data_IF_108120443839
#
_entry.id   IF_108120443839
#
_cell.length_a   1.000
_cell.length_b   1.000
_cell.length_c   1.000
_cell.angle_alpha   90.00
_cell.angle_beta   90.00
_cell.angle_gamma   90.00
#
_symmetry.space_group_name_H-M   'P 1'
#
loop_
_entity.id
_entity.type
_entity.pdbx_description
1 polymer ?
#
# COMPACT_ATOMS: atom_id res chain seq x y z
N UNK A 1 8.95 -5.59 4.25
CA UNK A 1 8.59 -4.62 3.02
C UNK A 1 7.57 -5.80 2.72
N UNK A 2 6.20 -4.99 2.48
CA UNK A 2 4.57 -6.20 1.91
C UNK A 2 5.56 -5.94 0.27
N UNK A 3 5.09 -7.29 -0.44
CA UNK A 3 4.75 -6.88 -1.84
C UNK A 3 3.10 -6.21 -2.18
N UNK A 4 3.32 -5.36 -3.52
CA UNK A 4 2.03 -5.28 -3.94
C UNK A 4 1.06 -6.26 -3.95
N UNK A 5 1.62 -7.40 -4.92
CA UNK A 5 1.42 -8.35 -5.49
C UNK A 5 2.12 -9.64 -5.41
N UNK A 6 1.62 -10.87 -4.77
CA UNK A 6 2.43 -12.49 -5.33
C UNK A 6 1.55 -13.05 -6.58
N UNK A 7 2.44 -13.59 -7.41
CA UNK A 7 1.80 -14.39 -8.58
C UNK A 7 2.99 -15.19 -9.05
N UNK A 8 2.82 -15.73 -10.20
CA UNK A 8 3.81 -16.63 -10.63
C UNK A 8 3.75 -15.92 -12.37
N UNK A 9 5.26 -15.68 -12.94
CA UNK A 9 5.47 -15.61 -14.23
C UNK A 9 5.96 -17.37 -14.90
N UNK A 10 4.79 -17.41 -16.18
CA UNK A 10 5.00 -18.53 -16.79
C UNK A 10 6.11 -18.31 -17.77
N UNK A 11 6.99 -18.97 -18.20
CA UNK A 11 7.51 -18.64 -19.95
C UNK A 11 7.73 -20.13 -20.32
N UNK A 12 7.06 -20.58 -21.30
CA UNK A 12 7.05 -22.12 -21.80
C UNK A 12 7.02 -22.63 -20.67
N UNK A 13 7.56 -24.01 -20.43
CA UNK A 13 7.28 -25.04 -19.34
C UNK A 13 7.68 -24.73 -17.88
N UNK A 14 8.21 -23.60 -17.84
CA UNK A 14 8.58 -23.39 -16.32
C UNK A 14 7.66 -21.38 -15.54
N UNK A 15 7.58 -21.96 -14.24
CA UNK A 15 7.01 -21.17 -13.59
C UNK A 15 7.56 -20.74 -12.88
N UNK A 16 7.77 -19.59 -12.20
CA UNK A 16 8.54 -18.68 -11.38
C UNK A 16 7.63 -17.55 -10.26
N UNK A 17 8.03 -18.14 -9.08
CA UNK A 17 6.74 -17.40 -8.28
C UNK A 17 7.54 -16.15 -8.15
N UNK A 18 6.87 -14.85 -8.13
CA UNK A 18 7.80 -13.35 -7.97
C UNK A 18 6.66 -12.56 -7.10
N UNK A 19 7.11 -11.60 -6.57
CA UNK A 19 6.49 -10.50 -5.72
C UNK A 19 6.91 -8.91 -6.42
N UNK A 20 5.77 -8.42 -6.46
CA UNK A 20 6.28 -7.05 -7.60
C UNK A 20 6.10 -5.98 -6.13
N UNK A 21 7.24 -5.22 -6.35
CA UNK A 21 7.54 -4.14 -5.41
C UNK A 21 8.05 -2.87 -6.04
N UNK A 22 7.31 -1.64 -5.41
CA UNK A 22 7.38 -0.44 -5.88
C UNK A 22 8.89 0.38 -6.19
N UNK A 23 9.47 0.06 -7.28
CA UNK A 23 10.94 0.69 -7.44
C UNK A 23 11.15 2.18 -6.87
N UNK A 24 10.28 2.75 -6.61
CA UNK A 24 10.27 3.70 -5.34
C UNK A 24 9.56 3.82 -4.43
N UNK A 25 9.98 4.28 -2.96
CA UNK A 25 8.74 4.63 -2.00
C UNK A 25 8.78 5.90 -2.02
N UNK A 26 7.70 6.81 -1.77
CA UNK A 26 7.30 7.61 -1.59
C UNK A 26 7.85 7.79 -0.15
N UNK A 27 8.77 8.41 0.37
CA UNK A 27 9.53 8.34 1.72
C UNK A 27 8.67 9.68 2.66
N UNK A 28 8.70 10.46 1.90
CA UNK A 28 7.43 11.88 2.44
C UNK A 28 6.17 12.14 1.93
N UNK A 29 5.49 11.11 2.14
CA UNK A 29 3.96 11.36 2.12
C UNK A 29 3.46 11.59 3.32
N UNK A 30 3.45 13.04 3.67
CA UNK A 30 2.95 13.25 4.57
C UNK A 30 1.41 12.72 4.94
N UNK A 31 1.03 12.02 5.78
CA UNK A 31 -0.34 11.73 6.15
C UNK A 31 -0.99 12.37 6.82
N UNK A 32 -2.24 13.18 6.83
CA UNK A 32 -2.93 14.23 7.60
C UNK A 32 -4.26 12.90 8.12
N UNK A 33 -4.57 13.44 9.04
CA UNK A 33 -5.74 13.11 9.83
C UNK A 33 -6.06 14.08 10.22
N UNK A 34 -7.53 13.76 9.35
CA UNK A 34 -8.86 14.61 9.91
C UNK A 34 -9.64 14.99 11.32
N UNK A 35 -9.05 15.86 11.71
CA UNK A 35 -9.57 15.91 13.26
C UNK A 35 -10.39 17.19 13.34
N UNK A 36 -11.62 16.90 14.08
CA UNK A 36 -12.63 17.96 14.55
C UNK A 36 -12.13 19.32 15.65
N UNK A 37 -12.49 20.20 14.97
CA UNK A 37 -11.98 21.56 15.29
C UNK A 37 -11.81 21.48 16.92
N UNK A 38 -12.55 21.44 17.50
CA UNK A 38 -13.18 21.41 19.12
C UNK A 38 -11.96 20.43 20.21
N UNK A 39 -12.06 19.21 19.70
CA UNK A 39 -12.03 18.20 20.32
C UNK A 39 -10.23 17.41 20.27
N UNK A 40 -9.68 17.73 18.76
CA UNK A 40 -8.96 17.27 17.67
C UNK A 40 -9.01 15.55 18.03
N UNK A 41 -10.58 15.57 18.04
CA UNK A 41 -10.57 13.85 17.61
C UNK A 41 -10.86 13.76 16.22
N UNK A 42 -10.38 12.34 16.31
CA UNK A 42 -10.37 11.88 14.51
C UNK A 42 -11.56 11.54 14.18
N UNK A 43 -12.00 12.13 13.44
CA UNK A 43 -13.08 12.28 12.18
C UNK A 43 -13.44 10.58 11.54
N UNK A 44 -14.37 9.95 11.79
CA UNK A 44 -14.76 8.39 11.16
C UNK A 44 -16.01 8.65 10.53
N UNK A 45 -15.91 8.11 9.26
CA UNK A 45 -16.62 8.17 8.07
C UNK A 45 -17.46 6.52 8.42
N UNK A 46 -19.22 7.08 8.83
CA UNK A 46 -19.47 5.45 8.50
C UNK A 46 -19.95 5.28 6.85
N UNK A 47 -19.62 4.18 6.18
CA UNK A 47 -19.83 3.16 4.93
C UNK A 47 -21.01 2.61 4.24
#
# INVERSE_FOLDING_TARGET
>A
MRPLWKGLVTFGLVSVPVGLYSATRRQAELHFRLLHEKDQAPIDYRR
#
